data_IF_246027239209
#
_entry.id   IF_246027239209
#
_cell.length_a   1.000
_cell.length_b   1.000
_cell.length_c   1.000
_cell.angle_alpha   90.00
_cell.angle_beta   90.00
_cell.angle_gamma   90.00
#
_symmetry.space_group_name_H-M   'P 1'
#
loop_
_entity.id
_entity.type
_entity.pdbx_description
1 polymer ?
#
# COMPACT_ATOMS: atom_id res chain seq x y z
N UNK A 1 -3.29 -6.60 -12.94
CA UNK A 1 -3.25 -6.00 -11.83
C UNK A 1 -3.45 -4.27 -12.22
N UNK A 2 -4.05 -4.03 -11.14
CA UNK A 2 -3.93 -2.37 -10.78
C UNK A 2 -2.99 -2.07 -9.75
N UNK A 3 -2.30 -0.87 -9.58
CA UNK A 3 -1.20 -0.68 -8.64
C UNK A 3 -1.94 0.73 -7.61
N UNK A 4 -2.20 0.94 -6.98
CA UNK A 4 -2.49 2.10 -5.82
C UNK A 4 -0.92 2.88 -5.40
N UNK A 5 -0.51 3.75 -6.24
CA UNK A 5 0.59 4.63 -5.54
C UNK A 5 0.39 6.20 -4.88
N UNK A 6 1.71 6.14 -4.18
CA UNK A 6 0.99 8.14 -3.42
C UNK A 6 1.59 7.71 -2.58
N UNK A 7 2.01 9.24 -1.57
CA UNK A 7 2.33 9.16 -0.13
C UNK A 7 1.50 9.31 0.81
N UNK A 8 2.01 8.81 1.94
CA UNK A 8 0.95 8.77 3.03
C UNK A 8 -0.33 9.68 3.25
N UNK A 9 -1.03 9.54 3.27
CA UNK A 9 -2.71 10.18 3.71
C UNK A 9 -2.95 10.62 2.27
N UNK A 10 -2.72 10.28 0.87
CA UNK A 10 -3.42 10.21 -0.27
C UNK A 10 -4.50 9.13 -0.44
N UNK A 11 -4.73 8.44 0.30
CA UNK A 11 -6.14 7.91 0.29
C UNK A 11 -6.39 6.45 -0.31
N UNK A 12 -4.99 6.05 -0.49
CA UNK A 12 -5.05 4.52 -1.64
C UNK A 12 -6.08 3.22 -0.44
N UNK A 13 -5.81 3.40 0.64
CA UNK A 13 -6.19 2.56 1.28
C UNK A 13 -7.74 2.73 1.22
N UNK A 14 -8.42 3.98 1.28
CA UNK A 14 -9.90 4.06 0.90
C UNK A 14 -10.56 4.16 0.11
N UNK A 15 -9.60 4.42 -1.69
CA UNK A 15 -9.84 4.20 -2.70
C UNK A 15 -9.85 2.81 -3.02
N UNK A 16 -9.24 1.84 -2.40
CA UNK A 16 -8.87 0.20 -2.81
C UNK A 16 -10.15 -0.09 -2.16
N UNK A 17 -10.55 0.11 -0.91
CA UNK A 17 -11.61 -0.33 -0.35
C UNK A 17 -13.40 0.00 -0.61
N UNK A 18 -13.23 0.84 -1.65
CA UNK A 18 -14.56 1.57 -1.99
C UNK A 18 -14.37 0.85 -3.52
N UNK A 19 -13.08 0.75 -4.59
CA UNK A 19 -13.05 -0.11 -5.86
C UNK A 19 -13.34 -1.76 -5.41
N UNK A 20 -12.79 -1.91 -3.81
CA UNK A 20 -13.34 -3.60 -3.86
C UNK A 20 -14.69 -4.17 -3.69
N UNK A 21 -15.58 -2.51 -3.30
CA UNK A 21 -17.02 -3.05 -3.32
C UNK A 21 -17.56 -3.80 -4.86
N UNK A 22 -16.80 -3.56 -6.10
CA UNK A 22 -16.69 -3.87 -7.29
C UNK A 22 -16.89 -5.12 -7.37
N UNK A 23 -17.78 -6.12 -8.02
CA UNK A 23 -17.31 -7.40 -8.09
C UNK A 23 -16.36 -7.53 -9.18
N UNK A 24 -15.63 -8.59 -8.51
CA UNK A 24 -14.04 -8.93 -9.15
C UNK A 24 -13.34 -7.94 -9.10
N UNK A 25 -13.07 -7.16 -8.26
CA UNK A 25 -11.82 -6.21 -7.58
C UNK A 25 -11.63 -6.76 -6.34
N UNK A 26 -10.41 -7.18 -6.03
CA UNK A 26 -9.70 -8.08 -4.73
C UNK A 26 -8.60 -6.70 -4.48
N UNK A 27 -9.43 -6.19 -3.38
CA UNK A 27 -7.83 -5.18 -2.55
C UNK A 27 -7.08 -5.52 -1.46
N UNK A 28 -5.64 -5.20 -2.01
CA UNK A 28 -4.99 -6.10 -0.78
C UNK A 28 -3.70 -5.18 -0.88
N UNK A 29 -3.39 -4.79 0.33
CA UNK A 29 -3.28 -3.63 1.28
C UNK A 29 -1.99 -4.13 1.82
N UNK A 30 -0.48 -4.15 1.89
CA UNK A 30 0.68 -4.67 2.29
C UNK A 30 0.33 -4.08 4.19
N UNK A 31 -0.18 -2.84 4.31
CA UNK A 31 0.03 -2.23 5.35
C UNK A 31 -1.08 -2.98 6.57
N UNK A 32 -1.99 -3.29 5.88
CA UNK A 32 -3.12 -4.47 6.66
C UNK A 32 -2.63 -5.43 7.10
N UNK A 33 -1.90 -6.36 5.97
CA UNK A 33 -0.99 -7.96 6.07
C UNK A 33 -0.36 -7.30 7.09
N UNK A 34 0.73 -6.46 7.17
CA UNK A 34 1.53 -6.56 8.68
C UNK A 34 0.30 -5.99 9.77
N UNK A 35 -0.32 -5.23 9.86
CA UNK A 35 -0.99 -4.76 11.35
C UNK A 35 -1.65 -5.91 11.61
N UNK A 36 -2.40 -6.75 10.73
CA UNK A 36 -3.30 -8.08 11.17
C UNK A 36 -1.68 -9.24 11.74
N UNK A 37 -0.70 -9.26 11.99
CA UNK A 37 0.08 -10.14 12.28
C UNK A 37 -0.15 -10.44 13.65
N UNK A 38 0.22 -11.14 14.14
CA UNK A 38 0.30 -11.27 15.74
C UNK A 38 1.68 -10.10 16.56
N UNK A 39 1.35 -9.53 17.26
CA UNK A 39 2.35 -8.71 17.56
C UNK A 39 3.73 -9.34 18.48
N UNK A 40 3.11 -10.75 19.19
CA UNK A 40 4.12 -11.11 19.80
C UNK A 40 5.15 -12.52 18.47
N UNK A 41 4.65 -12.69 17.55
CA UNK A 41 5.61 -12.93 16.54
C UNK A 41 6.81 -12.94 16.47
N UNK A 42 7.71 -13.70 15.78
CA UNK A 42 8.76 -12.90 14.93
C UNK A 42 8.72 -11.49 13.76
N UNK A 43 7.87 -12.14 13.27
CA UNK A 43 7.58 -11.19 11.81
C UNK A 43 6.69 -9.88 12.24
N UNK A 44 5.83 -10.53 13.68
CA UNK A 44 4.93 -9.04 13.85
C UNK A 44 5.82 -7.79 14.88
N UNK A 45 6.96 -8.25 15.65
CA UNK A 45 7.61 -7.71 16.31
C UNK A 45 8.79 -6.78 15.29
N UNK A 46 9.33 -7.76 13.89
CA UNK A 46 10.08 -7.11 13.04
C UNK A 46 9.35 -5.95 12.61
N UNK A 47 7.79 -5.99 11.79
CA UNK A 47 7.36 -5.37 11.31
C UNK A 47 7.03 -3.65 12.46
N UNK A 48 6.59 -3.79 13.87
CA UNK A 48 6.42 -2.70 15.19
C UNK A 48 8.08 -2.49 15.33
N UNK A 49 8.96 -2.95 15.20
CA UNK A 49 10.68 -2.13 14.53
C UNK A 49 10.59 -1.41 13.83
N UNK A 50 10.40 -1.19 12.22
CA UNK A 50 10.21 -0.99 11.66
C UNK A 50 9.59 0.36 11.50
N UNK A 51 7.97 0.40 11.52
CA UNK A 51 7.12 1.19 11.81
C UNK A 51 6.65 1.86 12.40
N UNK A 52 7.80 1.95 13.68
CA UNK A 52 7.84 2.55 15.19
C UNK A 52 8.89 3.74 14.64
N UNK A 53 9.63 3.42 13.69
CA UNK A 53 10.80 4.68 12.77
C UNK A 53 9.95 4.80 11.78
N UNK A 54 9.03 4.48 11.06
CA UNK A 54 8.42 5.57 9.77
C UNK A 54 9.27 4.57 8.76
N UNK A 55 10.04 3.54 8.74
CA UNK A 55 10.83 2.67 8.02
C UNK A 55 9.99 1.69 7.42
N UNK A 56 10.70 1.14 5.98
CA UNK A 56 10.16 0.28 5.10
C UNK A 56 10.53 -0.58 5.91
N UNK A 57 10.15 -2.26 6.10
CA UNK A 57 10.32 -3.78 6.18
C UNK A 57 10.90 -4.34 5.19
N UNK A 58 11.70 -4.90 5.37
CA UNK A 58 12.82 -5.57 4.08
C UNK A 58 12.40 -5.85 3.19
N UNK A 59 12.60 -5.74 2.34
CA UNK A 59 11.70 -6.04 0.71
C UNK A 59 11.27 -7.88 0.81
N UNK A 60 12.45 -8.84 1.17
CA UNK A 60 12.27 -9.86 0.83
C UNK A 60 11.16 -10.51 1.55
N UNK A 61 11.40 -9.94 3.11
CA UNK A 61 10.54 -10.32 3.65
C UNK A 61 9.14 -10.08 3.09
N UNK A 62 9.22 -8.40 2.80
CA UNK A 62 7.88 -8.29 2.13
C UNK A 62 7.07 -8.88 1.38
N UNK A 63 7.76 -9.24 0.25
CA UNK A 63 7.68 -10.10 -1.26
C UNK A 63 7.17 -11.38 -0.37
N UNK A 64 7.66 -12.12 0.39
CA UNK A 64 7.67 -13.32 0.94
C UNK A 64 5.93 -13.38 1.88
N UNK A 65 6.01 -12.33 2.39
CA UNK A 65 4.86 -12.07 3.25
C UNK A 65 3.60 -11.85 2.38
N UNK A 66 3.86 -11.41 1.36
CA UNK A 66 2.38 -10.71 0.18
C UNK A 66 2.33 -12.19 -0.52
N UNK A 67 3.32 -12.83 -0.77
CA UNK A 67 3.26 -14.46 -1.72
C UNK A 67 2.50 -15.24 -0.81
N UNK A 68 2.70 -15.23 0.41
CA UNK A 68 2.18 -16.40 1.29
C UNK A 68 0.26 -15.61 1.40
N UNK A 69 0.09 -14.74 1.38
CA UNK A 69 -0.34 -13.95 1.75
C UNK A 69 -1.69 -14.13 0.25
N UNK A 70 -1.10 -14.25 -0.66
CA UNK A 70 -2.42 -14.56 -2.35
C UNK A 70 -2.39 -15.96 -2.08
N UNK A 71 -1.51 -17.09 -1.82
CA UNK A 71 -1.35 -18.01 -1.64
C UNK A 71 -3.01 -18.66 -0.54
N UNK A 72 -2.93 -18.02 0.13
CA UNK A 72 -3.91 -18.34 1.19
C UNK A 72 -5.47 -17.51 0.42
N UNK A 73 -5.20 -16.61 -0.18
CA UNK A 73 -6.39 -16.18 -0.66
C UNK A 73 -6.44 -17.25 -2.28
N UNK A 74 -5.71 -17.27 -2.74
CA UNK A 74 -5.91 -18.37 -3.86
C UNK A 74 -7.08 -19.60 -2.98
N UNK A 75 -5.93 -19.94 -2.32
CA UNK A 75 -6.66 -21.63 -1.70
C UNK A 75 -8.42 -21.14 -1.00
N UNK A 76 -8.33 -20.71 -0.45
CA UNK A 76 -10.16 -20.22 -0.06
C UNK A 76 -10.69 -19.83 -0.52
N UNK A 77 -10.44 -19.52 -1.98
CA UNK A 77 -11.41 -19.02 -3.08
C UNK A 77 -11.67 -17.53 -2.87
N UNK A 78 -11.07 -16.85 -2.53
CA UNK A 78 -11.05 -15.25 -1.75
C UNK A 78 -10.35 -14.12 -3.08
N UNK A 79 -9.49 -14.76 -4.01
CA UNK A 79 -9.07 -14.51 -5.17
C UNK A 79 -9.21 -15.67 -6.06
N UNK A 80 -9.52 -15.19 -7.42
CA UNK A 80 -9.56 -16.15 -8.76
C UNK A 80 -8.99 -15.38 -9.49
N UNK A 81 -7.12 -15.76 -9.89
CA UNK A 81 -6.55 -15.00 -10.56
C UNK A 81 -6.77 -15.24 -11.77
N UNK A 82 -8.27 -15.56 -12.47
CA UNK A 82 -8.41 -16.01 -13.90
C UNK A 82 -9.81 -14.74 -14.07
N UNK A 83 -10.17 -14.21 -12.76
CA UNK A 83 -11.56 -13.41 -12.54
C UNK A 83 -11.38 -12.22 -12.22
N UNK A 84 -10.53 -12.18 -11.20
CA UNK A 84 -10.25 -11.28 -10.54
C UNK A 84 -8.94 -9.79 -10.81
N UNK A 85 -9.19 -9.08 -10.78
CA UNK A 85 -8.52 -7.95 -10.88
C UNK A 85 -7.61 -7.58 -9.09
N UNK A 86 -6.43 -7.64 -9.05
CA UNK A 86 -6.28 -7.48 -8.16
C UNK A 86 -5.87 -5.79 -7.70
N UNK A 87 -6.20 -5.66 -6.93
CA UNK A 87 -5.72 -3.89 -6.46
C UNK A 87 -4.29 -3.52 -5.13
N UNK A 88 -3.50 -3.68 -5.46
CA UNK A 88 -2.21 -3.49 -4.83
C UNK A 88 -2.21 -2.15 -4.26
N UNK A 89 -2.07 -1.95 -2.69
CA UNK A 89 -1.88 -0.96 -1.86
C UNK A 89 -0.68 -1.51 -1.42
N UNK A 90 -0.01 0.13 -1.46
CA UNK A 90 1.14 0.13 -0.66
C UNK A 90 2.09 -1.08 -0.73
N UNK A 91 2.26 -1.89 -1.91
CA UNK A 91 3.35 -3.10 -2.68
C UNK A 91 2.86 -2.84 -4.20
N UNK A 92 4.53 -2.53 -4.99
CA UNK A 92 6.28 -2.55 -4.25
C UNK A 92 6.14 -0.90 -3.75
N UNK A 93 6.81 -1.66 -2.72
CA UNK A 93 7.23 0.17 -2.17
C UNK A 93 8.31 0.86 -2.66
N UNK A 94 9.30 0.12 -3.60
CA UNK A 94 10.74 0.31 -3.84
C UNK A 94 10.50 -0.12 -5.81
N UNK A 95 11.51 0.00 -6.09
CA UNK A 95 11.69 -0.35 -7.51
C UNK A 95 12.15 -1.74 -7.23
N UNK A 96 13.14 -2.09 -6.08
CA UNK A 96 13.65 -3.53 -5.66
C UNK A 96 12.28 -4.42 -5.65
N UNK A 97 11.23 -4.54 -5.14
CA UNK A 97 9.86 -5.05 -4.66
C UNK A 97 9.50 -5.06 -6.27
N UNK A 98 9.05 -3.78 -7.12
CA UNK A 98 8.81 -4.00 -8.25
C UNK A 98 9.39 -5.09 -9.93
N UNK A 99 10.80 -5.21 -9.12
CA UNK A 99 11.57 -6.26 -10.22
C UNK A 99 10.75 -7.62 -8.75
N UNK A 100 11.10 -7.67 -7.94
CA UNK A 100 10.35 -9.00 -7.45
C UNK A 100 9.37 -9.57 -7.70
N UNK A 101 8.67 -8.90 -8.21
CA UNK A 101 6.60 -8.76 -8.43
C UNK A 101 6.76 -8.77 -9.86
N UNK A 102 7.64 -8.36 -10.80
CA UNK A 102 7.54 -8.55 -12.41
C UNK A 102 6.95 -9.71 -12.89
N UNK A 103 7.15 -10.85 -12.48
CA UNK A 103 7.12 -12.15 -13.21
C UNK A 103 6.26 -12.70 -12.27
N UNK A 104 4.84 -12.08 -11.50
CA UNK A 104 4.13 -12.24 -10.56
C UNK A 104 2.96 -11.96 -10.91
N UNK A 105 2.66 -10.64 -11.50
CA UNK A 105 1.68 -9.73 -11.42
C UNK A 105 1.96 -8.97 -12.64
N UNK A 106 0.67 -8.89 -13.27
CA UNK A 106 0.95 -8.41 -14.92
C UNK A 106 -0.14 -6.73 -14.45
N UNK A 107 0.68 -5.77 -14.56
CA UNK A 107 0.54 -4.51 -14.32
C UNK A 107 -0.55 -3.90 -15.67
N UNK A 108 -1.44 -3.96 -15.48
CA UNK A 108 -2.60 -3.35 -16.23
C UNK A 108 -2.45 -1.85 -16.05
N UNK A 109 -2.45 -0.93 -14.79
CA UNK A 109 -2.74 0.22 -14.62
C UNK A 109 -1.83 0.88 -13.46
N UNK A 110 -1.38 1.58 -13.20
CA UNK A 110 -1.01 2.24 -11.53
C UNK A 110 -2.17 3.43 -11.76
N UNK A 111 -2.43 3.99 -10.84
CA UNK A 111 -3.20 5.59 -10.56
C UNK A 111 -2.44 6.02 -9.44
N UNK A 112 -1.69 6.60 -9.96
CA UNK A 112 -1.10 7.61 -8.68
C UNK A 112 -1.70 8.99 -8.22
N UNK A 113 -1.93 8.39 -6.68
CA UNK A 113 -3.09 9.25 -6.17
C UNK A 113 -2.01 10.66 -5.41
N UNK A 114 -2.10 11.83 -6.45
CA UNK A 114 -1.74 13.45 -4.93
C UNK A 114 -2.88 13.84 -4.63
N UNK A 115 -2.23 14.65 -3.29
CA UNK A 115 -2.95 15.60 -2.53
C UNK A 115 -2.17 16.72 -2.39
N UNK A 116 -2.65 17.71 -1.07
CA UNK A 116 -1.89 18.77 -0.94
C UNK A 116 -1.27 18.01 0.48
N UNK A 117 0.25 18.66 0.62
CA UNK A 117 0.59 18.12 2.13
C UNK A 117 -0.23 18.55 3.47
N UNK A 118 -1.06 19.22 3.19
CA UNK A 118 -2.00 20.05 4.18
C UNK A 118 -2.87 18.83 4.70
N UNK A 119 -3.76 18.88 3.30
CA UNK A 119 -5.00 17.08 3.06
C UNK A 119 -4.46 16.48 3.83
N UNK A 120 -3.04 15.79 3.22
CA UNK A 120 -2.36 14.34 3.38
C UNK A 120 -2.27 14.19 4.73
N UNK A 121 -1.74 15.24 5.76
CA UNK A 121 -1.00 15.19 7.46
C UNK A 121 -2.55 15.42 8.29
N UNK A 122 -3.97 16.38 7.65
CA UNK A 122 -4.76 16.05 8.16
C UNK A 122 -5.46 14.90 8.55
N UNK A 123 -5.24 13.96 7.09
CA UNK A 123 -6.09 12.80 7.02
C UNK A 123 -5.31 11.81 8.10
N UNK A 124 -3.62 11.98 8.19
CA UNK A 124 -3.66 11.18 9.13
C UNK A 124 -3.82 10.79 10.30
N UNK A 125 -3.82 12.23 10.59
CA UNK A 125 -4.33 12.70 12.30
C UNK A 125 -5.23 12.00 12.55
N UNK A 126 -6.82 12.44 11.93
CA UNK A 126 -7.80 11.82 11.51
C UNK A 126 -7.77 10.20 11.90
N UNK A 127 -6.89 9.51 10.73
CA UNK A 127 -6.86 8.04 10.68
C UNK A 127 -6.07 7.67 12.06
N UNK A 128 -5.43 8.27 12.50
CA UNK A 128 -4.35 8.04 14.19
C UNK A 128 -5.44 8.00 14.76
N UNK A 129 -6.64 8.78 15.18
CA UNK A 129 -7.54 9.08 16.08
C UNK A 129 -8.86 7.95 16.42
N UNK A 130 -9.11 7.68 14.70
CA UNK A 130 -10.66 6.79 14.54
C UNK A 130 -9.82 5.27 14.55
N UNK A 131 -8.05 4.96 13.70
CA UNK A 131 -7.88 3.03 13.76
C UNK A 131 -6.53 3.16 14.82
N UNK A 132 -6.73 3.62 16.14
CA UNK A 132 -5.65 3.60 16.45
C UNK A 132 -4.53 3.27 16.18
N UNK A 133 -4.07 4.32 15.11
CA UNK A 133 -2.55 3.95 14.31
C UNK A 133 -1.25 4.75 15.34
N UNK A 134 -0.48 3.98 16.03
CA UNK A 134 0.54 3.85 16.48
C UNK A 134 1.91 5.14 15.62
N UNK A 135 1.90 4.13 14.33
CA UNK A 135 2.73 5.35 13.35
C UNK A 135 2.17 6.40 12.86
N UNK A 136 1.29 6.83 13.13
CA UNK A 136 0.24 7.78 12.49
C UNK A 136 -0.19 9.20 14.13
N UNK A 137 0.49 8.69 15.17
CA UNK A 137 0.10 9.84 16.07
C UNK A 137 1.92 10.12 16.14
N UNK A 138 3.21 10.09 16.39
CA UNK A 138 4.34 10.86 16.32
C UNK A 138 4.64 11.85 14.86
N UNK A 139 4.69 12.95 15.07
CA UNK A 139 5.02 13.68 13.90
C UNK A 139 6.05 13.66 12.96
N UNK A 140 7.59 12.84 14.32
CA UNK A 140 8.44 12.54 13.38
C UNK A 140 8.51 11.23 12.75
N UNK A 141 7.77 10.59 12.98
CA UNK A 141 7.34 9.63 12.00
C UNK A 141 6.89 9.77 11.45
N UNK A 142 5.73 10.54 11.03
CA UNK A 142 5.10 10.51 10.05
C UNK A 142 5.89 11.56 9.30
N UNK A 143 6.58 12.46 9.83
CA UNK A 143 7.61 13.12 8.79
C UNK A 143 8.62 12.18 8.06
N UNK A 144 8.87 10.90 8.50
CA UNK A 144 9.95 10.06 8.09
C UNK A 144 9.19 9.25 7.22
N UNK A 145 8.53 8.88 7.26
CA UNK A 145 7.02 8.30 5.98
C UNK A 145 6.92 9.26 4.93
N UNK A 146 7.19 10.19 4.51
CA UNK A 146 7.04 11.15 3.66
C UNK A 146 8.52 10.72 2.91
N UNK A 147 9.32 10.73 3.80
CA UNK A 147 10.75 11.01 3.13
C UNK A 147 11.16 9.34 2.95
N UNK A 148 10.68 8.47 3.12
CA UNK A 148 10.49 7.27 2.59
C UNK A 148 10.05 6.84 1.44
N UNK A 149 8.68 7.54 1.74
CA UNK A 149 7.72 7.63 -0.05
C UNK A 149 8.69 8.11 -1.06
N UNK A 150 8.90 9.24 -0.66
CA UNK A 150 9.91 10.31 -1.86
C UNK A 150 11.27 9.58 -2.35
N UNK A 151 11.85 8.81 -1.51
CA UNK A 151 13.61 8.06 -1.71
C UNK A 151 13.26 6.97 -2.25
N UNK A 152 12.48 6.21 -1.83
CA UNK A 152 12.38 4.60 -1.84
C UNK A 152 10.85 4.10 -2.89
N UNK A 153 9.75 4.95 -2.78
CA UNK A 153 8.83 4.78 -3.22
C UNK A 153 8.18 5.43 -4.28
N UNK A 154 8.98 6.75 -4.60
CA UNK A 154 8.35 7.73 -5.38
C UNK A 154 8.66 7.24 -6.72
N UNK A 155 10.36 6.62 -6.58
CA UNK A 155 10.86 6.02 -8.02
C UNK A 155 10.46 4.85 -8.72
N UNK A 156 9.45 3.94 -8.08
CA UNK A 156 8.36 3.14 -8.40
C UNK A 156 7.88 3.49 -9.95
N UNK A 157 7.61 4.96 -9.82
CA UNK A 157 6.69 5.39 -11.06
C UNK A 157 7.70 5.53 -12.43
N UNK A 158 9.19 5.24 -12.52
CA UNK A 158 10.16 5.20 -13.55
C UNK A 158 10.57 3.79 -13.94
N UNK A 159 9.68 2.61 -12.82
CA UNK A 159 10.08 1.21 -13.58
C UNK A 159 8.72 0.58 -14.28
N UNK A 160 7.77 1.17 -14.53
CA UNK A 160 6.42 1.16 -15.09
C UNK A 160 6.70 2.03 -16.64
N UNK A 161 5.80 1.63 -17.07
CA UNK A 161 5.90 2.31 -18.77
C UNK A 161 4.36 3.06 -18.26
N UNK A 162 4.83 5.04 -18.86
CA UNK A 162 4.18 5.92 -18.61
C UNK A 162 2.71 5.89 -18.98
N UNK A 163 2.26 4.83 -20.12
CA UNK A 163 1.10 5.24 -20.88
C UNK A 163 0.43 4.23 -19.84
N UNK A 164 0.66 3.59 -18.69
CA UNK A 164 -0.02 2.93 -17.68
C UNK A 164 -0.41 3.67 -16.67
N UNK A 165 0.62 4.57 -16.39
CA UNK A 165 0.37 5.55 -15.31
C UNK A 165 -0.62 6.94 -15.46
N UNK A 166 -1.69 6.63 -14.32
CA UNK A 166 -2.36 7.79 -14.53
C UNK A 166 -2.71 8.21 -13.17
N UNK A 167 -1.99 10.06 -12.90
CA UNK A 167 -2.26 10.64 -11.88
C UNK A 167 -3.90 11.09 -11.54
N UNK A 168 -3.93 10.93 -10.36
CA UNK A 168 -5.18 11.45 -9.78
C UNK A 168 -5.42 12.08 -8.56
N UNK A 169 -6.09 13.42 -8.92
CA UNK A 169 -6.00 14.53 -7.52
C UNK A 169 -7.11 12.99 -6.89
N UNK A 170 -6.39 13.72 -5.62
CA UNK A 170 -7.68 12.88 -4.86
C UNK A 170 -7.98 13.93 -3.38
N UNK A 171 -7.57 14.88 -3.74
CA UNK A 171 -8.05 16.47 -2.72
C UNK A 171 -9.39 16.40 -2.56
N UNK A 172 -10.33 15.64 -3.63
CA UNK A 172 -11.74 15.72 -3.31
C UNK A 172 -12.15 14.70 -2.35
N UNK A 173 -13.10 14.51 -2.04
CA UNK A 173 -13.96 13.09 -1.34
C UNK A 173 -14.21 12.27 -2.19
N UNK A 174 -13.48 10.80 -1.79
CA UNK A 174 -13.61 9.56 -2.53
C UNK A 174 -14.75 9.26 -3.49
N UNK A 175 -15.55 9.89 -3.38
CA UNK A 175 -17.11 9.28 -4.86
C UNK A 175 -16.97 10.88 -5.53
N UNK A 176 -16.16 11.92 -5.46
CA UNK A 176 -16.05 12.79 -6.56
C UNK A 176 -14.93 12.69 -7.71
#
# INVERSE_FOLDING_TARGET
SVLLLGPPGSGKGTQGKVLSQMPGFVHVSSGDMFRNLDHQSDLGRLFLEYSTRGELVPDDVTIRLWRHHMERMAKSGQFDIKRDVLLLDGIPRSAHQAEMLADNVDMLLLLHLQASQEAMVERIHKRALQENRLDDINPDVVRRRFQEYEAATAPVLEFYPTDKIRTVDAGAAPLE
#
